data_IF_553506841006
#
_entry.id   IF_553506841006
#
_cell.length_a   1.000
_cell.length_b   1.000
_cell.length_c   1.000
_cell.angle_alpha   90.00
_cell.angle_beta   90.00
_cell.angle_gamma   90.00
#
_symmetry.space_group_name_H-M   'P 1'
#
loop_
_entity.id
_entity.type
_entity.pdbx_description
1 polymer ?
#
# COMPACT_ATOMS: atom_id res chain seq x y z
N UNK A 1 26.84 24.19 10.99
CA UNK A 1 25.89 22.79 10.52
C UNK A 1 25.15 22.16 11.08
N UNK A 2 24.49 21.76 11.69
CA UNK A 2 23.90 21.14 12.87
C UNK A 2 23.62 19.69 12.29
N UNK A 3 24.18 18.83 12.90
CA UNK A 3 23.22 17.06 12.03
C UNK A 3 22.16 17.33 13.23
N UNK A 4 21.12 17.68 11.97
CA UNK A 4 19.70 17.24 12.30
C UNK A 4 19.80 16.24 12.51
N UNK A 5 18.90 15.38 13.66
CA UNK A 5 19.14 13.87 13.78
C UNK A 5 18.44 12.96 12.69
N UNK A 6 19.11 12.29 12.13
CA UNK A 6 19.13 11.43 11.02
C UNK A 6 18.68 10.21 11.52
N UNK A 7 17.03 10.05 11.46
CA UNK A 7 16.31 8.48 12.16
C UNK A 7 16.88 8.07 11.35
N UNK A 8 17.41 6.71 11.82
CA UNK A 8 17.39 5.44 11.36
C UNK A 8 16.47 4.55 10.60
N UNK A 9 15.65 4.13 9.46
CA UNK A 9 14.41 3.64 8.95
C UNK A 9 14.62 2.13 9.12
N UNK A 10 13.56 1.65 9.77
CA UNK A 10 13.50 0.08 9.89
C UNK A 10 12.55 -0.30 9.21
N UNK A 11 12.22 -1.88 9.00
CA UNK A 11 11.01 -2.41 8.85
C UNK A 11 10.88 -2.85 10.22
N UNK A 12 9.46 -2.60 10.58
CA UNK A 12 9.10 -3.72 11.79
C UNK A 12 7.26 -4.38 11.29
N UNK A 13 6.74 -4.92 9.88
CA UNK A 13 6.24 -6.21 9.71
C UNK A 13 6.59 -5.74 8.27
N UNK A 14 5.95 -6.89 7.60
CA UNK A 14 5.75 -7.48 6.26
C UNK A 14 4.53 -8.14 6.04
N UNK A 15 3.99 -8.03 5.12
CA UNK A 15 2.81 -8.99 4.11
C UNK A 15 2.61 -9.27 3.02
N UNK A 16 2.18 -10.62 2.46
CA UNK A 16 2.55 -11.07 1.23
C UNK A 16 1.04 -11.84 1.45
N UNK A 17 -0.01 -11.56 0.68
CA UNK A 17 -0.97 -12.08 0.00
C UNK A 17 -1.33 -12.84 -1.47
N UNK A 18 -1.52 -13.99 -1.32
CA UNK A 18 -1.30 -14.65 -2.89
C UNK A 18 -2.69 -15.32 -2.98
N UNK A 19 -3.56 -14.75 -4.13
CA UNK A 19 -4.46 -15.44 -4.73
C UNK A 19 -4.13 -16.71 -4.91
N UNK A 20 -4.08 -17.94 -5.12
CA UNK A 20 -3.87 -19.16 -5.76
C UNK A 20 -5.27 -19.55 -6.86
N UNK A 21 -6.15 -18.64 -6.62
CA UNK A 21 -7.02 -19.33 -7.74
C UNK A 21 -6.94 -18.26 -8.96
N UNK A 22 -7.10 -19.16 -10.05
CA UNK A 22 -6.40 -18.51 -11.49
C UNK A 22 -8.08 -18.29 -12.08
N UNK A 23 -8.85 -19.11 -11.55
CA UNK A 23 -10.37 -18.96 -12.22
C UNK A 23 -10.89 -17.36 -11.76
N UNK A 24 -11.70 -16.99 -12.83
CA UNK A 24 -12.34 -15.35 -12.93
C UNK A 24 -12.88 -15.02 -12.12
N UNK A 25 -13.82 -16.21 -11.52
CA UNK A 25 -14.71 -16.26 -10.41
C UNK A 25 -14.23 -15.60 -9.28
N UNK A 26 -13.06 -15.91 -8.84
CA UNK A 26 -12.05 -16.01 -7.37
C UNK A 26 -11.01 -14.67 -7.95
N UNK A 27 -11.28 -14.11 -9.13
CA UNK A 27 -10.80 -12.91 -9.10
C UNK A 27 -10.69 -12.34 -8.09
N UNK A 28 -9.83 -11.52 -7.24
CA UNK A 28 -9.61 -10.56 -6.04
C UNK A 28 -9.16 -9.03 -6.69
N UNK A 29 -9.99 -8.05 -6.77
CA UNK A 29 -9.36 -6.68 -6.65
C UNK A 29 -8.31 -6.45 -6.13
N UNK A 30 -7.07 -5.95 -7.11
CA UNK A 30 -5.65 -5.80 -6.24
C UNK A 30 -5.72 -5.01 -4.94
N UNK A 31 -6.78 -3.75 -4.80
CA UNK A 31 -6.84 -2.81 -3.87
C UNK A 31 -6.91 -3.51 -2.32
N UNK A 32 -8.19 -4.72 -2.56
CA UNK A 32 -8.39 -5.61 -1.53
C UNK A 32 -7.04 -6.97 -1.06
N UNK A 33 -6.50 -7.22 -2.15
CA UNK A 33 -5.12 -8.04 -1.91
C UNK A 33 -4.11 -6.91 -1.20
N UNK A 34 -3.89 -5.94 -1.55
CA UNK A 34 -3.23 -4.76 -0.63
C UNK A 34 -3.20 -4.63 0.43
N UNK A 35 -4.44 -4.39 0.82
CA UNK A 35 -5.59 -4.06 2.09
C UNK A 35 -4.83 -5.44 2.91
N UNK A 36 -5.58 -6.50 2.65
CA UNK A 36 -5.07 -7.59 3.45
C UNK A 36 -3.40 -7.59 3.75
N UNK A 37 -2.24 -7.41 2.81
CA UNK A 37 -1.15 -7.41 3.35
C UNK A 37 -0.65 -6.88 3.88
N UNK A 38 -1.58 -5.21 3.95
CA UNK A 38 -1.43 -4.48 5.11
C UNK A 38 -1.67 -4.55 6.16
N UNK A 39 -2.57 -5.22 6.51
CA UNK A 39 -3.44 -5.58 7.87
C UNK A 39 -2.56 -6.98 8.70
N UNK A 40 -2.22 -7.79 7.17
CA UNK A 40 -0.80 -9.18 7.48
C UNK A 40 0.24 -8.19 8.50
N UNK A 41 0.87 -7.53 7.90
CA UNK A 41 2.20 -6.75 8.04
C UNK A 41 1.57 -5.99 9.54
N UNK A 42 0.96 -5.27 9.65
CA UNK A 42 0.18 -4.69 11.21
C UNK A 42 0.44 -5.39 12.47
N UNK A 43 -0.33 -6.77 11.95
CA UNK A 43 -0.51 -7.99 12.69
C UNK A 43 1.15 -8.59 13.03
N UNK A 44 1.49 -8.45 12.47
CA UNK A 44 3.04 -9.37 12.38
C UNK A 44 3.91 -8.89 13.53
N UNK A 45 3.54 -7.21 13.66
CA UNK A 45 4.57 -6.33 14.61
C UNK A 45 4.65 -6.91 16.26
N UNK A 46 3.53 -7.23 16.19
CA UNK A 46 2.79 -7.62 17.41
C UNK A 46 3.06 -6.55 18.46
N UNK A 47 2.37 -5.47 17.72
CA UNK A 47 2.00 -4.51 19.02
C UNK A 47 0.57 -3.90 18.97
N UNK A 48 -0.37 -5.26 18.89
CA UNK A 48 -1.83 -4.86 19.01
C UNK A 48 -2.32 -4.32 19.76
N UNK A 49 -2.02 -4.35 21.18
CA UNK A 49 -2.84 -3.10 22.06
C UNK A 49 -2.22 -2.47 23.02
N UNK A 50 -1.06 -2.32 23.15
CA UNK A 50 -0.50 -0.91 23.09
C UNK A 50 0.15 0.25 22.34
N UNK A 51 -0.25 0.37 20.90
CA UNK A 51 -0.12 1.38 20.08
C UNK A 51 -0.72 1.64 18.91
N UNK A 52 -1.70 1.77 18.85
CA UNK A 52 -2.18 1.93 17.47
C UNK A 52 -1.47 2.93 16.24
N UNK A 53 -0.62 1.61 15.36
CA UNK A 53 -0.04 1.67 14.34
C UNK A 53 -0.87 2.92 13.38
N UNK A 54 -1.93 2.36 13.01
CA UNK A 54 -2.64 2.42 11.87
C UNK A 54 -2.52 4.41 12.09
N UNK A 55 -2.96 4.62 13.41
CA UNK A 55 -2.76 6.13 13.93
C UNK A 55 -1.21 7.08 13.34
N UNK A 56 -0.60 6.29 13.42
CA UNK A 56 0.74 6.79 12.94
C UNK A 56 1.03 6.90 11.88
N UNK A 57 0.25 6.40 10.56
CA UNK A 57 0.75 5.78 9.40
C UNK A 57 0.25 7.10 8.89
N UNK A 58 1.55 7.97 7.98
CA UNK A 58 1.50 9.10 7.56
C UNK A 58 2.29 9.67 5.98
N UNK A 59 2.28 8.15 5.56
CA UNK A 59 2.85 7.55 3.96
C UNK A 59 1.83 6.59 3.57
N UNK A 60 1.32 6.39 2.27
CA UNK A 60 1.11 5.41 1.89
C UNK A 60 1.80 5.59 0.42
N UNK A 61 2.23 4.59 -0.27
CA UNK A 61 3.11 4.18 -1.22
C UNK A 61 2.51 2.99 -2.02
N UNK A 62 1.96 3.43 -3.43
CA UNK A 62 1.35 1.80 -3.79
C UNK A 62 2.34 2.02 -5.51
N UNK A 63 2.64 0.77 -5.43
CA UNK A 63 3.10 0.27 -6.57
C UNK A 63 1.72 0.38 -7.67
N UNK A 64 1.83 0.78 -8.93
CA UNK A 64 0.88 0.45 -9.59
C UNK A 64 0.43 -0.65 -10.49
N UNK A 65 -0.50 -1.35 -10.49
CA UNK A 65 -1.17 -2.91 -11.08
C UNK A 65 -1.12 -2.40 -12.53
N UNK A 66 -1.42 -3.39 -13.21
CA UNK A 66 -0.95 -3.58 -14.51
C UNK A 66 -2.60 -3.47 -14.92
N UNK A 67 -3.61 -4.22 -14.48
CA UNK A 67 -5.04 -5.02 -14.49
C UNK A 67 -6.25 -3.56 -13.69
N UNK A 68 -5.81 -2.91 -13.47
CA UNK A 68 -6.83 -2.03 -12.90
C UNK A 68 -6.48 -0.25 -12.78
N UNK A 69 -7.56 0.50 -13.25
CA UNK A 69 -7.11 1.95 -13.49
C UNK A 69 -7.75 2.72 -12.29
N UNK A 70 -7.07 2.98 -10.89
CA UNK A 70 -7.48 3.81 -9.94
C UNK A 70 -7.16 5.56 -10.00
N UNK A 71 -8.09 5.89 -9.34
CA UNK A 71 -7.50 7.65 -8.89
C UNK A 71 -6.40 7.87 -8.34
N UNK A 72 -7.33 7.69 -7.08
CA UNK A 72 -6.38 7.61 -5.70
C UNK A 72 -6.06 6.45 -5.22
N UNK A 73 -5.48 5.42 -5.67
CA UNK A 73 -5.53 4.20 -4.82
C UNK A 73 -4.69 4.37 -2.85
N UNK A 74 -4.17 5.05 -3.28
CA UNK A 74 -3.38 5.61 -1.70
C UNK A 74 -4.41 5.99 -0.80
N UNK A 75 -5.04 6.85 -1.19
CA UNK A 75 -5.67 7.84 -0.41
C UNK A 75 -7.07 6.92 -0.33
N UNK A 76 -7.91 5.88 -1.24
CA UNK A 76 -8.63 4.74 -1.12
C UNK A 76 -8.37 3.72 0.39
N UNK A 77 -6.99 3.22 0.32
CA UNK A 77 -6.54 2.32 1.31
C UNK A 77 -6.51 3.30 2.53
N UNK A 78 -5.95 4.50 2.58
CA UNK A 78 -6.12 5.01 3.40
C UNK A 78 -7.65 4.68 4.44
N UNK A 79 -8.53 5.18 3.46
CA UNK A 79 -9.77 5.21 4.21
C UNK A 79 -10.26 4.03 4.66
N UNK A 80 -9.90 2.81 3.87
CA UNK A 80 -10.68 1.71 4.21
C UNK A 80 -9.99 0.97 5.51
N UNK A 81 -8.18 1.59 5.97
CA UNK A 81 -7.92 1.29 6.64
C UNK A 81 -8.07 1.98 7.83
N UNK A 82 -9.01 2.89 8.23
CA UNK A 82 -9.22 3.66 8.99
C UNK A 82 -8.55 4.87 9.26
N UNK A 83 -7.23 5.03 8.72
CA UNK A 83 -6.30 6.02 8.63
C UNK A 83 -6.29 7.63 8.74
N UNK A 84 -5.66 8.33 9.46
CA UNK A 84 -6.02 9.48 9.61
C UNK A 84 -5.92 10.34 8.52
N UNK A 85 -6.65 11.65 8.15
CA UNK A 85 -6.41 11.96 7.13
C UNK A 85 -6.84 13.63 6.98
N UNK A 86 -5.33 14.49 6.30
CA UNK A 86 -4.95 14.43 5.01
C UNK A 86 -3.13 13.47 5.33
N UNK A 87 -3.17 12.68 4.86
CA UNK A 87 -1.76 11.63 4.67
C UNK A 87 -0.77 12.99 4.27
N UNK A 88 0.43 13.02 5.13
CA UNK A 88 1.78 13.83 4.58
C UNK A 88 2.07 13.81 3.39
N UNK A 89 2.26 12.35 2.90
CA UNK A 89 2.45 11.61 1.66
C UNK A 89 1.97 10.97 1.32
N UNK A 90 1.63 10.72 -0.35
CA UNK A 90 0.88 9.66 -1.08
C UNK A 90 1.65 10.15 -2.31
N UNK A 91 1.79 8.40 -2.79
CA UNK A 91 2.72 8.17 -4.62
C UNK A 91 1.55 6.80 -4.80
N UNK A 92 1.12 7.03 -6.17
CA UNK A 92 0.87 5.84 -6.85
C UNK A 92 1.85 6.51 -7.96
N UNK A 93 2.47 5.40 -8.32
CA UNK A 93 3.62 4.86 -9.23
C UNK A 93 2.96 4.88 -10.41
N UNK A 94 4.11 4.89 -11.39
CA UNK A 94 4.15 4.77 -12.71
C UNK A 94 4.68 3.54 -12.32
N UNK A 95 4.11 2.47 -13.96
CA UNK A 95 4.21 1.21 -14.63
C UNK A 95 6.00 1.10 -14.39
N UNK A 96 6.85 0.27 -13.82
CA UNK A 96 7.86 -0.21 -14.31
C UNK A 96 8.58 -1.08 -12.95
N UNK A 97 9.35 -2.17 -13.62
CA UNK A 97 10.03 -3.16 -12.81
C UNK A 97 10.98 -2.65 -11.39
N UNK A 98 11.55 -1.53 -11.57
CA UNK A 98 11.87 -0.66 -10.47
C UNK A 98 11.38 -0.54 -9.49
N UNK A 99 10.19 -0.13 -9.66
CA UNK A 99 9.47 0.46 -8.30
C UNK A 99 9.24 0.38 -7.27
N UNK A 100 8.97 -1.39 -6.87
CA UNK A 100 9.27 -1.47 -5.97
C UNK A 100 10.58 -1.03 -4.52
N UNK A 101 11.58 -0.97 -5.53
CA UNK A 101 13.00 -0.61 -4.87
C UNK A 101 12.57 0.33 -4.44
N UNK A 102 12.60 1.71 -5.73
CA UNK A 102 12.72 2.82 -5.72
C UNK A 102 11.46 3.61 -4.90
N UNK A 103 10.57 2.82 -4.77
CA UNK A 103 9.86 3.76 -3.60
C UNK A 103 10.02 3.50 -2.57
N UNK A 104 10.46 2.31 -1.84
CA UNK A 104 11.13 1.46 0.18
C UNK A 104 12.22 2.49 -0.16
N UNK A 105 13.19 2.75 -0.84
CA UNK A 105 14.65 3.41 -0.71
C UNK A 105 13.65 5.22 -0.62
N UNK A 106 13.27 5.95 -1.14
CA UNK A 106 12.69 6.84 -1.10
C UNK A 106 11.50 6.89 0.13
N UNK A 107 10.78 6.13 0.52
CA UNK A 107 10.30 6.07 1.99
C UNK A 107 10.75 6.18 2.88
N UNK A 108 12.03 5.23 2.78
CA UNK A 108 13.42 4.98 4.00
C UNK A 108 14.34 6.61 4.16
N UNK A 109 14.13 7.32 2.86
CA UNK A 109 14.69 8.59 2.96
C UNK A 109 13.80 9.90 3.73
N UNK A 110 12.64 9.70 3.81
CA UNK A 110 12.18 10.56 3.84
C UNK A 110 11.51 10.15 5.88
N UNK A 111 11.46 8.96 5.78
CA UNK A 111 11.80 8.70 7.40
C UNK A 111 13.36 9.04 8.44
N UNK A 112 14.02 8.86 6.96
CA UNK A 112 15.59 9.50 7.83
C UNK A 112 15.62 10.98 8.22
N UNK A 113 15.12 11.57 7.22
CA UNK A 113 14.78 13.32 7.07
C UNK A 113 13.97 13.87 8.19
N UNK A 114 12.97 12.86 9.04
CA UNK A 114 11.67 13.27 9.78
C UNK A 114 10.83 13.74 9.03
N UNK A 115 10.22 13.51 8.14
CA UNK A 115 9.56 14.34 6.92
C UNK A 115 7.97 13.43 7.24
N UNK A 116 8.20 11.64 7.31
CA UNK A 116 7.45 10.67 8.01
C UNK A 116 8.03 10.36 9.05
N UNK A 117 6.72 9.64 9.77
CA UNK A 117 6.99 8.59 11.17
C UNK A 117 7.04 7.19 10.81
N UNK A 118 5.93 6.84 9.79
CA UNK A 118 5.25 5.97 9.58
C UNK A 118 5.01 5.59 8.61
N UNK A 119 5.60 4.67 7.17
CA UNK A 119 4.94 4.57 6.25
C UNK A 119 5.17 3.19 5.53
N UNK A 120 3.93 3.17 4.75
CA UNK A 120 3.56 1.89 4.33
C UNK A 120 3.67 2.24 2.41
N UNK A 121 4.62 0.75 2.19
CA UNK A 121 4.90 0.95 0.91
C UNK A 121 4.42 -0.63 0.37
N UNK A 122 3.07 -0.62 -0.45
CA UNK A 122 2.72 -1.63 -0.71
C UNK A 122 2.94 -1.63 -2.28
N UNK A 123 1.86 -2.93 -2.68
CA UNK A 123 1.43 -3.83 -4.40
C UNK A 123 1.08 -4.20 -4.79
N UNK A 124 0.40 -5.11 -5.55
CA UNK A 124 -0.60 -6.11 -6.07
C UNK A 124 -1.08 -5.89 -7.28
N UNK A 125 -0.80 -7.26 -7.90
CA UNK A 125 -1.55 -7.76 -9.20
C UNK A 125 -2.18 -9.00 -8.70
N UNK A 126 -3.41 -8.69 -10.00
CA UNK A 126 -4.47 -9.86 -9.55
C UNK A 126 -4.19 -10.38 -11.09
N UNK A 127 -3.26 -11.55 -11.37
CA UNK A 127 -3.10 -12.04 -12.46
C UNK A 127 -3.96 -13.32 -12.81
N UNK A 128 -4.85 -13.30 -12.20
CA UNK A 128 -6.34 -14.16 -12.62
C UNK A 128 -7.24 -13.85 -13.70
N UNK A 129 -7.20 -12.32 -13.95
CA UNK A 129 -7.74 -11.64 -14.74
C UNK A 129 -7.12 -11.72 -16.31
N UNK A 130 -6.85 -13.08 -16.92
CA UNK A 130 -6.54 -13.43 -18.48
C UNK A 130 -7.85 -13.23 -19.22
N UNK A 131 -8.30 -12.55 -19.61
CA UNK A 131 -9.60 -11.83 -20.63
C UNK A 131 -10.64 -10.87 -19.95
N UNK A 132 -10.37 -10.07 -18.74
CA UNK A 132 -10.64 -9.01 -18.50
C UNK A 132 -10.68 -7.73 -19.45
N UNK A 133 -11.65 -8.18 -20.88
CA UNK A 133 -11.13 -7.04 -21.34
C UNK A 133 -12.09 -5.55 -20.83
N UNK A 134 -11.51 -3.87 -20.67
CA UNK A 134 -11.93 -3.34 -20.29
C UNK A 134 -13.93 -2.97 -20.22
N UNK A 135 -14.32 -4.08 -21.29
CA UNK A 135 -15.91 -3.99 -21.16
C UNK A 135 -16.82 -4.66 -19.52
N UNK A 136 -16.37 -4.93 -18.63
CA UNK A 136 -17.13 -5.27 -17.57
C UNK A 136 -17.56 -3.52 -17.20
N UNK A 137 -18.56 -3.32 -17.41
CA UNK A 137 -19.47 -2.63 -17.07
C UNK A 137 -19.88 -2.68 -15.62
N UNK A 138 -19.70 -1.74 -14.81
CA UNK A 138 -19.99 -1.67 -13.23
C UNK A 138 -21.49 -0.85 -13.25
N UNK A 139 -22.70 -2.07 -13.08
CA UNK A 139 -24.08 -1.58 -12.95
C UNK A 139 -23.46 -1.38 -11.78
N UNK A 140 -24.04 -0.03 -11.40
CA UNK A 140 -24.01 0.46 -9.92
C UNK A 140 -25.55 -0.19 -8.92
N UNK A 141 -25.22 0.39 -7.85
CA UNK A 141 -26.38 0.37 -7.41
C UNK A 141 -26.15 1.68 -6.02
N UNK A 142 -27.09 2.88 -6.45
CA UNK A 142 -27.48 4.42 -5.21
C UNK A 142 -26.26 4.74 -4.44
#
# INVERSE_FOLDING_TARGET
MSIEGRYTPIIIGVGDIRNASTEVEDAREPADLMLDAIQQALQETGLDSKTDLRSQIDSIDVVRTWTWAYGDLPGLLAKKLNIPSPLKHKLYSVNGGNQPAKILDEAARRITRGENKLAVVTGGEALASGKLTPNVLKFGMH
#
